data_IF_259344083004
#
_entry.id   IF_259344083004
#
_cell.length_a   1.000
_cell.length_b   1.000
_cell.length_c   1.000
_cell.angle_alpha   90.00
_cell.angle_beta   90.00
_cell.angle_gamma   90.00
#
_symmetry.space_group_name_H-M   'P 1'
#
loop_
_entity.id
_entity.type
_entity.pdbx_description
1 polymer ?
#
# COMPACT_ATOMS: atom_id res chain seq x y z
N UNK A 1 5.82 1.68 -18.76
CA UNK A 1 4.88 0.49 -18.49
C UNK A 1 5.91 -0.39 -18.63
N UNK A 2 5.73 -1.29 -17.93
CA UNK A 2 6.30 -3.03 -17.95
C UNK A 2 6.08 -3.45 -18.84
N UNK A 3 6.92 -3.85 -19.53
CA UNK A 3 7.27 -4.94 -20.62
C UNK A 3 7.41 -6.30 -20.19
N UNK A 4 7.82 -6.74 -19.13
CA UNK A 4 7.93 -8.48 -18.91
C UNK A 4 6.73 -8.74 -19.26
N UNK A 5 7.19 -10.21 -20.10
CA UNK A 5 6.20 -11.19 -20.40
C UNK A 5 5.96 -11.96 -19.46
N UNK A 6 6.24 -12.19 -18.30
CA UNK A 6 5.67 -12.95 -17.49
C UNK A 6 4.26 -12.42 -16.34
N UNK A 7 4.56 -10.74 -16.51
CA UNK A 7 2.29 -10.00 -16.37
C UNK A 7 1.93 -10.00 -17.95
N UNK A 8 2.19 -10.26 -18.94
CA UNK A 8 1.18 -9.95 -20.09
C UNK A 8 1.29 -10.84 -21.05
N UNK A 9 2.01 -11.81 -21.04
CA UNK A 9 2.06 -13.40 -22.68
C UNK A 9 1.77 -14.69 -21.56
N UNK A 10 0.56 -15.26 -22.06
CA UNK A 10 -0.37 -16.34 -21.30
C UNK A 10 0.88 -17.62 -21.98
N UNK A 11 1.15 -17.95 -23.01
CA UNK A 11 2.24 -18.64 -23.22
C UNK A 11 3.34 -18.53 -23.13
N UNK A 12 3.87 -17.30 -22.95
CA UNK A 12 5.28 -17.22 -22.09
C UNK A 12 4.84 -18.04 -20.48
N UNK A 13 4.16 -17.44 -19.91
CA UNK A 13 4.25 -18.17 -18.67
C UNK A 13 3.83 -19.36 -17.95
N UNK A 14 3.03 -19.67 -19.23
CA UNK A 14 3.07 -21.04 -19.00
C UNK A 14 3.97 -22.50 -19.30
N UNK A 15 4.78 -21.70 -20.54
CA UNK A 15 6.07 -22.60 -21.23
C UNK A 15 7.06 -22.68 -19.96
N UNK A 16 7.45 -21.00 -19.50
CA UNK A 16 8.50 -20.84 -18.95
C UNK A 16 8.59 -20.17 -17.33
N UNK A 17 7.53 -19.96 -16.95
CA UNK A 17 7.40 -19.24 -15.53
C UNK A 17 7.60 -20.28 -14.52
N UNK A 18 7.66 -20.77 -13.35
CA UNK A 18 7.18 -21.15 -12.25
C UNK A 18 5.89 -20.86 -11.83
N UNK A 19 5.17 -19.99 -12.36
CA UNK A 19 3.89 -20.27 -11.90
C UNK A 19 3.24 -20.43 -12.66
N UNK A 20 3.46 -20.69 -13.72
CA UNK A 20 2.36 -22.08 -15.49
C UNK A 20 1.24 -20.82 -15.50
N UNK A 21 1.50 -19.39 -15.10
CA UNK A 21 -0.02 -18.63 -15.61
C UNK A 21 0.80 -17.00 -15.28
N UNK A 22 0.05 -15.81 -16.31
CA UNK A 22 0.39 -14.58 -15.72
C UNK A 22 0.05 -14.07 -14.27
N UNK A 23 1.07 -13.49 -13.71
CA UNK A 23 1.13 -12.62 -12.19
C UNK A 23 0.75 -11.38 -12.54
N UNK A 24 0.08 -11.00 -11.60
CA UNK A 24 -0.28 -9.31 -11.55
C UNK A 24 1.29 -8.74 -10.83
N UNK A 25 1.86 -7.37 -11.54
CA UNK A 25 2.74 -6.52 -11.44
C UNK A 25 2.71 -6.12 -10.17
N UNK A 26 4.07 -6.29 -9.13
CA UNK A 26 4.17 -5.93 -8.06
C UNK A 26 3.55 -4.68 -7.73
N UNK A 27 4.66 -3.68 -8.62
CA UNK A 27 4.16 -2.29 -8.18
C UNK A 27 3.06 -1.95 -8.51
N UNK A 28 2.08 -2.36 -9.43
CA UNK A 28 0.67 -2.61 -9.68
C UNK A 28 -0.27 -2.80 -8.42
N UNK A 29 0.36 -3.85 -8.11
CA UNK A 29 -0.67 -4.73 -6.68
C UNK A 29 -0.19 -3.73 -5.61
N UNK A 30 0.79 -2.81 -5.34
CA UNK A 30 1.05 -1.60 -4.52
C UNK A 30 0.37 -0.55 -4.84
N UNK A 31 0.53 -0.13 -5.55
CA UNK A 31 -0.07 0.81 -6.34
C UNK A 31 -1.81 0.86 -6.05
N UNK A 32 -2.47 -0.24 -6.13
CA UNK A 32 -3.92 -0.59 -5.51
C UNK A 32 -3.82 -0.50 -4.10
N UNK A 33 -2.88 -1.50 -3.24
CA UNK A 33 -2.95 -1.52 -2.02
C UNK A 33 -3.04 -0.49 -1.55
N UNK A 34 -2.19 0.71 -1.92
CA UNK A 34 -1.94 2.18 -1.77
C UNK A 34 -3.44 2.99 -1.49
N UNK A 35 -3.74 2.46 -3.18
CA UNK A 35 -4.94 2.86 -3.53
C UNK A 35 -6.22 2.53 -2.08
N UNK A 36 -6.68 0.96 -1.98
CA UNK A 36 -8.03 0.70 -1.41
C UNK A 36 -7.75 1.52 0.21
N UNK A 37 -6.38 1.58 0.91
CA UNK A 37 -6.25 2.40 2.29
C UNK A 37 -6.55 3.70 2.20
N UNK A 38 -6.67 5.02 1.14
CA UNK A 38 -6.44 6.42 1.32
C UNK A 38 -8.35 6.75 2.16
N UNK A 39 -9.49 6.00 1.33
CA UNK A 39 -9.94 6.47 1.91
C UNK A 39 -10.33 6.36 3.37
N UNK A 40 -10.39 5.34 3.93
CA UNK A 40 -10.03 5.29 5.29
C UNK A 40 -8.84 5.90 6.39
N UNK A 41 -7.45 6.54 5.63
CA UNK A 41 -6.69 6.59 6.44
C UNK A 41 -6.43 7.79 6.29
N UNK A 42 -6.15 8.47 4.73
CA UNK A 42 -5.33 9.67 4.39
C UNK A 42 -6.36 10.74 3.44
N UNK A 43 -7.45 10.53 3.20
CA UNK A 43 -8.33 10.84 2.04
C UNK A 43 -8.99 12.46 3.44
N UNK A 44 -8.80 13.49 2.41
CA UNK A 44 -9.06 15.07 2.72
C UNK A 44 -7.52 15.38 3.82
N UNK A 45 -6.95 14.65 4.55
CA UNK A 45 -5.54 14.83 5.62
C UNK A 45 -4.38 14.57 5.04
N UNK A 46 -4.06 14.15 4.14
CA UNK A 46 -2.89 13.60 3.44
C UNK A 46 -1.94 15.03 2.41
N UNK A 47 -0.91 15.04 3.12
CA UNK A 47 -0.37 16.27 2.74
C UNK A 47 0.94 16.26 1.57
N UNK A 48 1.39 14.69 1.95
CA UNK A 48 2.82 14.26 0.86
C UNK A 48 2.59 12.83 1.44
N UNK A 49 2.69 12.14 0.59
CA UNK A 49 3.29 10.39 0.90
C UNK A 49 4.78 10.71 0.69
N UNK A 50 5.61 10.44 2.18
CA UNK A 50 6.90 10.62 2.17
C UNK A 50 7.48 9.34 1.88
N UNK A 51 7.46 8.48 1.96
CA UNK A 51 8.34 7.32 1.18
C UNK A 51 7.06 6.13 1.86
N UNK A 52 8.03 4.75 1.03
CA UNK A 52 7.84 3.53 0.99
C UNK A 52 8.83 2.81 1.56
N UNK A 53 8.44 1.91 2.77
CA UNK A 53 9.43 1.43 3.26
C UNK A 53 9.20 -0.34 3.36
N UNK A 54 10.28 -1.24 3.42
CA UNK A 54 10.20 -2.14 3.49
C UNK A 54 9.03 -3.17 2.97
N UNK A 55 8.99 -2.99 1.30
CA UNK A 55 8.07 -3.36 0.52
C UNK A 55 8.41 -4.66 0.21
N UNK A 56 7.59 -5.97 0.39
CA UNK A 56 7.68 -7.09 0.37
C UNK A 56 6.61 -7.84 -0.78
N UNK A 57 6.77 -8.51 -1.70
CA UNK A 57 5.89 -9.56 -2.15
C UNK A 57 6.09 -11.21 -2.24
N UNK A 58 5.40 -11.57 -0.78
CA UNK A 58 5.44 -12.91 -0.39
C UNK A 58 4.84 -13.79 -1.38
N UNK A 59 3.70 -13.40 -1.58
CA UNK A 59 3.57 -14.50 -2.83
C UNK A 59 2.90 -13.82 -3.93
N UNK A 60 2.64 -14.18 -5.09
CA UNK A 60 2.15 -13.37 -6.27
C UNK A 60 0.56 -13.49 -6.32
N UNK A 61 0.06 -12.32 -7.26
CA UNK A 61 -1.12 -12.26 -7.42
C UNK A 61 -1.28 -12.76 -8.57
N UNK A 62 -2.87 -13.50 -8.45
CA UNK A 62 -3.19 -13.72 -10.00
C UNK A 62 -4.13 -12.95 -10.86
N UNK A 63 -4.48 -13.17 -11.88
CA UNK A 63 -5.88 -12.16 -12.67
C UNK A 63 -6.93 -13.13 -11.74
N UNK A 64 -7.86 -12.08 -11.16
CA UNK A 64 -8.89 -12.52 -10.46
C UNK A 64 -9.44 -12.83 -8.81
N UNK A 65 -7.76 -12.72 -8.58
CA UNK A 65 -8.00 -12.76 -6.97
C UNK A 65 -8.14 -11.36 -6.30
N UNK A 66 -8.62 -11.38 -5.08
CA UNK A 66 -9.29 -10.28 -4.28
C UNK A 66 -8.67 -10.12 -3.10
N UNK A 67 -8.34 -8.77 -3.25
CA UNK A 67 -7.17 -8.16 -2.56
C UNK A 67 -7.86 -7.50 -1.20
N UNK A 68 -7.57 -7.74 0.22
CA UNK A 68 -8.02 -7.35 1.08
C UNK A 68 -6.72 -6.60 1.74
N UNK A 69 -6.80 -5.51 2.31
CA UNK A 69 -6.02 -4.58 3.12
C UNK A 69 -5.86 -4.73 5.10
N UNK A 70 -5.42 -4.62 5.53
CA UNK A 70 -5.07 -4.67 6.86
C UNK A 70 -4.18 -3.60 7.12
N UNK A 71 -4.39 -2.23 8.43
CA UNK A 71 -3.65 -0.86 8.33
C UNK A 71 -3.21 -1.04 10.01
N UNK A 72 -1.73 -0.96 10.09
CA UNK A 72 -1.74 -0.72 11.49
C UNK A 72 -0.66 0.65 11.46
N UNK A 73 -1.31 1.67 12.64
CA UNK A 73 -0.36 2.57 13.11
C UNK A 73 0.27 2.30 13.55
N UNK A 74 1.83 2.39 13.56
CA UNK A 74 3.09 1.93 14.09
C UNK A 74 3.95 3.03 14.56
N UNK A 75 4.06 4.58 14.05
CA UNK A 75 4.35 5.83 14.66
C UNK A 75 3.54 6.53 14.81
N UNK A 76 3.37 7.63 15.08
CA UNK A 76 3.22 9.22 14.98
C UNK A 76 4.29 10.00 15.70
N UNK A 77 4.16 11.09 14.86
CA UNK A 77 5.08 12.11 15.63
C UNK A 77 4.78 13.63 15.04
N UNK A 78 4.85 14.14 15.81
CA UNK A 78 4.86 15.84 15.63
C UNK A 78 5.75 16.70 13.91
N UNK A 79 5.45 17.07 13.21
CA UNK A 79 6.31 17.82 11.99
C UNK A 79 7.24 19.27 12.77
N UNK A 80 8.84 18.55 13.10
CA UNK A 80 9.26 19.96 13.48
C UNK A 80 9.10 21.19 12.71
N UNK A 81 8.90 21.57 11.42
CA UNK A 81 9.23 22.16 10.43
C UNK A 81 7.38 23.31 10.56
N UNK A 82 7.08 22.02 10.16
CA UNK A 82 5.21 22.46 10.13
C UNK A 82 4.19 22.12 11.76
N UNK A 83 4.21 23.31 12.25
CA UNK A 83 3.30 23.28 13.12
C UNK A 83 2.04 22.42 13.19
N UNK A 84 1.26 22.61 12.17
CA UNK A 84 -0.18 22.56 11.67
C UNK A 84 0.05 20.90 10.99
N UNK A 85 0.88 20.26 11.31
CA UNK A 85 1.39 18.42 10.60
C UNK A 85 2.08 17.81 11.46
N UNK A 86 1.35 16.40 11.36
CA UNK A 86 2.07 15.15 11.95
C UNK A 86 2.87 14.42 11.17
N UNK A 87 3.63 13.63 11.23
CA UNK A 87 4.09 12.58 10.34
C UNK A 87 3.64 11.33 11.41
N UNK A 88 3.23 10.39 10.17
CA UNK A 88 2.66 9.14 10.48
C UNK A 88 3.11 7.94 9.58
N UNK A 89 3.33 7.06 10.03
CA UNK A 89 3.90 5.79 9.33
C UNK A 89 3.05 4.51 10.02
N UNK A 90 2.12 3.86 9.01
CA UNK A 90 1.62 2.60 8.79
C UNK A 90 2.43 1.54 8.08
N UNK A 91 1.76 0.23 8.95
CA UNK A 91 2.30 -0.73 8.34
C UNK A 91 1.20 -1.57 7.67
N UNK A 92 1.55 -1.71 6.36
CA UNK A 92 0.55 -2.28 5.20
C UNK A 92 0.62 -3.86 5.33
N UNK A 93 -0.50 -4.29 5.35
CA UNK A 93 -0.73 -6.19 4.94
C UNK A 93 -1.89 -6.11 4.44
N UNK A 94 -1.44 -6.68 2.95
CA UNK A 94 -2.40 -7.52 1.59
C UNK A 94 -2.44 -8.77 1.96
N UNK A 95 -3.83 -9.63 1.83
CA UNK A 95 -4.28 -10.84 1.34
C UNK A 95 -5.02 -10.96 0.28
N UNK A 96 -4.64 -11.87 -0.02
CA UNK A 96 -5.70 -12.18 -1.25
C UNK A 96 -7.13 -13.27 -0.57
N UNK A 97 -8.48 -13.85 -1.33
CA UNK A 97 -9.08 -14.29 -0.96
C UNK A 97 -8.90 -15.56 -0.31
N UNK A 98 -7.60 -16.07 -0.13
CA UNK A 98 -7.50 -17.43 0.29
C UNK A 98 -6.78 -16.86 1.73
N UNK A 99 -6.82 -15.83 2.29
CA UNK A 99 -5.70 -15.29 3.50
C UNK A 99 -4.40 -15.04 3.36
N UNK A 100 -3.76 -15.66 1.65
CA UNK A 100 -2.20 -15.78 1.91
C UNK A 100 -1.70 -14.21 1.89
N UNK A 101 -0.73 -13.85 2.13
CA UNK A 101 -0.15 -12.72 2.50
C UNK A 101 0.54 -12.35 1.08
N UNK A 102 -0.17 -11.25 0.23
CA UNK A 102 0.60 -11.36 -1.10
C UNK A 102 1.70 -9.89 -1.19
N UNK A 103 1.42 -8.78 -0.28
CA UNK A 103 2.62 -8.14 0.15
C UNK A 103 2.00 -7.27 1.35
N UNK A 104 3.14 -6.80 1.83
CA UNK A 104 3.87 -6.34 2.99
C UNK A 104 4.65 -4.66 2.72
N UNK A 105 4.33 -3.71 3.50
CA UNK A 105 4.96 -2.44 3.58
C UNK A 105 4.62 -1.42 4.40
N UNK A 106 5.57 -0.79 4.78
CA UNK A 106 5.42 0.88 5.45
C UNK A 106 5.65 1.56 5.03
N UNK A 107 4.60 2.96 5.56
CA UNK A 107 4.05 3.41 4.19
C UNK A 107 4.11 5.07 5.31
N UNK A 108 5.18 6.04 4.93
CA UNK A 108 5.21 7.17 5.68
C UNK A 108 4.58 8.57 5.06
N UNK A 109 3.72 9.03 5.86
CA UNK A 109 2.55 9.98 5.27
C UNK A 109 2.58 11.59 6.16
N UNK A 110 2.95 12.62 5.56
CA UNK A 110 2.82 14.01 5.98
C UNK A 110 1.05 14.26 6.16
N UNK A 111 0.53 14.46 6.85
CA UNK A 111 -0.85 14.54 7.55
C UNK A 111 -1.23 16.27 8.41
N UNK A 112 -2.57 16.65 8.19
CA UNK A 112 -2.30 17.68 8.73
C UNK A 112 -3.20 16.84 9.99
N UNK A 113 -2.82 17.73 10.89
CA UNK A 113 -3.37 17.69 11.91
C UNK A 113 -4.78 18.08 12.26
N UNK A 114 -5.98 17.38 12.96
CA UNK A 114 -7.17 18.37 13.57
C UNK A 114 -6.65 19.67 14.03
N UNK A 115 -7.08 20.55 13.61
CA UNK A 115 -7.66 22.12 14.49
C UNK A 115 -7.89 21.82 15.85
N UNK A 116 -7.16 22.31 16.83
CA UNK A 116 -7.84 22.07 17.74
C UNK A 116 -8.67 23.64 18.30
N UNK A 117 -10.25 22.86 18.25
CA UNK A 117 -11.43 23.83 18.73
C UNK A 117 -10.35 24.08 20.21
N UNK A 118 -10.93 25.67 20.89
CA UNK A 118 -11.06 25.85 21.78
C UNK A 118 -11.58 25.16 22.71
N UNK A 119 -11.77 24.68 23.55
CA UNK A 119 -12.78 24.15 24.70
C UNK A 119 -13.25 25.59 25.73
N UNK A 120 -13.85 26.31 25.13
CA UNK A 120 -14.82 27.25 25.86
C UNK A 120 -14.62 26.20 27.33
N UNK A 121 -14.50 26.85 28.52
CA UNK A 121 -14.40 26.49 29.80
C UNK A 121 -15.79 26.89 30.36
#
# INVERSE_FOLDING_TARGET
>A
MNTQPLHLNEDYAQKHSEFGRRIVNGIFTLGLAVGITVPELTEGTLVANLGYEHVVHPHPMFHGDTLYMTTEVIEKRDSRSRPTQGIVRFRHVGRNQDGMVVIEFERTALMKKKEREEREE
#
